data_IF_135150252558
#
_entry.id   IF_135150252558
#
_cell.length_a   1.000
_cell.length_b   1.000
_cell.length_c   1.000
_cell.angle_alpha   90.00
_cell.angle_beta   90.00
_cell.angle_gamma   90.00
#
_symmetry.space_group_name_H-M   'P 1'
#
loop_
_entity.id
_entity.type
_entity.pdbx_description
1 polymer ?
#
# COMPACT_ATOMS: atom_id res chain seq x y z
N UNK A 1 -18.06 29.30 9.78
CA UNK A 1 -17.12 28.33 8.53
C UNK A 1 -16.15 26.98 9.37
N UNK A 2 -16.40 26.34 9.74
CA UNK A 2 -15.07 25.37 10.33
C UNK A 2 -14.50 24.98 9.35
N UNK A 3 -12.72 25.58 9.17
CA UNK A 3 -11.99 25.26 8.71
C UNK A 3 -11.27 23.75 8.58
N UNK A 4 -11.95 23.22 7.02
CA UNK A 4 -11.26 21.56 7.67
C UNK A 4 -10.21 21.33 7.39
N UNK A 5 -9.40 20.74 8.69
CA UNK A 5 -7.99 20.37 8.89
C UNK A 5 -8.33 19.08 7.96
N UNK A 6 -7.60 19.54 6.88
CA UNK A 6 -7.02 18.49 6.03
C UNK A 6 -6.05 17.37 7.49
N UNK A 7 -6.63 15.72 7.19
CA UNK A 7 -5.85 14.89 8.03
C UNK A 7 -4.40 14.91 7.04
N UNK A 8 -3.76 15.45 7.36
CA UNK A 8 -2.13 14.80 7.03
C UNK A 8 -1.73 13.93 7.55
N UNK A 9 -1.87 12.39 6.89
CA UNK A 9 -1.70 11.66 7.32
C UNK A 9 -0.46 11.52 7.91
N UNK A 10 -0.26 11.15 9.33
CA UNK A 10 1.46 11.51 9.67
C UNK A 10 2.43 9.71 9.40
N UNK A 11 1.95 8.98 8.62
CA UNK A 11 1.98 8.04 7.93
C UNK A 11 3.37 8.61 6.58
N UNK A 12 4.75 8.16 6.46
CA UNK A 12 5.59 8.41 5.40
C UNK A 12 4.27 7.86 3.80
N UNK A 13 4.72 8.73 2.53
CA UNK A 13 4.40 8.46 1.71
C UNK A 13 4.98 7.70 0.95
N UNK A 14 4.57 6.18 0.10
CA UNK A 14 4.92 5.73 -0.79
C UNK A 14 5.61 6.57 -2.31
N UNK A 15 6.32 7.20 -2.05
CA UNK A 15 6.94 7.54 -3.82
C UNK A 15 7.70 6.57 -4.68
N UNK A 16 6.79 6.40 -5.69
CA UNK A 16 7.95 5.31 -6.75
C UNK A 16 7.56 5.66 -8.51
N UNK A 17 8.35 5.58 -8.93
CA UNK A 17 8.74 6.27 -10.89
C UNK A 17 8.15 4.40 -11.25
N UNK A 18 6.92 4.71 -12.31
CA UNK A 18 6.96 3.56 -12.39
C UNK A 18 6.53 3.87 -14.31
N UNK A 19 6.92 3.13 -15.18
CA UNK A 19 6.56 3.41 -16.35
C UNK A 19 5.28 3.53 -16.60
N UNK A 20 5.13 4.32 -17.80
CA UNK A 20 3.63 4.95 -18.17
C UNK A 20 2.75 3.53 -18.41
N UNK A 21 2.92 2.76 -19.39
CA UNK A 21 2.00 1.56 -19.64
C UNK A 21 1.67 0.75 -18.77
N UNK A 22 3.01 0.52 -17.54
CA UNK A 22 2.48 -0.05 -16.63
C UNK A 22 1.27 0.16 -15.69
N UNK A 23 1.91 1.34 -15.34
CA UNK A 23 0.97 2.61 -14.66
C UNK A 23 -0.72 1.90 -15.19
N UNK A 24 -0.67 2.75 -16.68
CA UNK A 24 -2.16 2.77 -16.83
C UNK A 24 -2.39 1.19 -17.28
N UNK A 25 -2.14 0.06 -17.61
CA UNK A 25 -2.31 -1.00 -16.87
C UNK A 25 -3.07 -1.43 -15.76
N UNK A 26 -2.04 -0.68 -14.69
CA UNK A 26 -2.66 -1.26 -13.17
C UNK A 26 -3.73 -0.64 -12.79
N UNK A 27 -3.98 0.90 -13.41
CA UNK A 27 -5.38 1.52 -13.29
C UNK A 27 -6.55 1.19 -13.70
N UNK A 28 -6.48 0.04 -15.34
CA UNK A 28 -7.66 -0.66 -15.48
C UNK A 28 -8.10 -1.92 -14.54
N UNK A 29 -6.53 -2.60 -14.04
CA UNK A 29 -6.95 -3.37 -13.34
C UNK A 29 -7.58 -3.23 -11.95
N UNK A 30 -7.11 -2.05 -11.08
CA UNK A 30 -7.61 -1.37 -10.35
C UNK A 30 -9.44 -0.88 -10.62
N UNK A 31 -9.80 -0.78 -11.25
CA UNK A 31 -10.96 -0.43 -11.54
C UNK A 31 -11.77 -1.36 -11.77
N UNK A 32 -11.32 -2.45 -12.08
CA UNK A 32 -11.85 -3.55 -12.33
C UNK A 32 -12.80 -4.63 -10.83
N UNK A 33 -11.66 -4.55 -10.14
CA UNK A 33 -11.62 -4.71 -8.48
C UNK A 33 -12.52 -3.70 -7.83
N UNK A 34 -13.18 -2.45 -8.23
CA UNK A 34 -13.64 -1.81 -7.35
C UNK A 34 -12.58 -1.03 -6.51
N UNK A 35 -11.02 -0.78 -6.62
CA UNK A 35 -10.00 -0.58 -6.05
C UNK A 35 -9.54 1.21 -6.71
N UNK A 36 -9.17 2.16 -5.68
CA UNK A 36 -8.23 3.13 -5.76
C UNK A 36 -6.99 2.32 -6.38
N UNK A 37 -6.06 3.41 -6.45
CA UNK A 37 -4.50 3.11 -7.65
C UNK A 37 -3.61 2.88 -6.32
N UNK A 38 -3.88 3.93 -5.22
CA UNK A 38 -3.08 3.74 -4.19
C UNK A 38 -3.45 2.95 -3.24
N UNK A 39 -4.69 2.30 -2.76
CA UNK A 39 -5.37 1.24 -2.35
C UNK A 39 -5.09 -0.25 -3.27
N UNK A 40 -4.84 -0.13 -3.92
CA UNK A 40 -4.42 -1.48 -5.14
C UNK A 40 -2.75 -1.58 -4.78
N UNK A 41 -2.06 -0.81 -4.53
CA UNK A 41 -0.62 -0.56 -4.45
C UNK A 41 -0.30 -1.21 -3.09
N UNK A 42 -1.34 -0.41 -2.12
CA UNK A 42 -1.04 -1.19 -0.45
C UNK A 42 -1.13 -2.49 -0.73
N UNK A 43 -2.41 -3.25 -0.96
CA UNK A 43 -2.99 -4.07 -1.36
C UNK A 43 -1.98 -5.16 -2.31
N UNK A 44 -0.96 -5.15 -2.58
CA UNK A 44 -0.37 -5.57 -3.41
C UNK A 44 1.22 -6.00 -2.55
N UNK A 45 1.28 -4.46 -1.67
CA UNK A 45 2.40 -4.73 -0.99
C UNK A 45 2.02 -5.88 0.19
N UNK A 46 0.74 -5.76 0.74
CA UNK A 46 0.58 -6.66 2.00
C UNK A 46 0.78 -8.19 1.39
N UNK A 47 0.11 -8.63 0.77
CA UNK A 47 -0.05 -9.47 0.03
C UNK A 47 1.50 -9.92 -0.16
N UNK A 48 2.74 -9.67 -1.02
CA UNK A 48 3.87 -9.81 -1.31
C UNK A 48 4.74 -10.18 0.08
N UNK A 49 4.26 -9.27 0.96
CA UNK A 49 4.91 -9.18 2.44
C UNK A 49 3.90 -10.67 2.86
N UNK A 50 2.78 -10.85 3.17
CA UNK A 50 2.20 -11.66 3.32
C UNK A 50 3.16 -13.64 2.70
N UNK A 51 2.98 -13.59 1.95
CA UNK A 51 3.99 -14.88 0.74
C UNK A 51 4.91 -14.66 1.17
N UNK A 52 6.03 -13.57 1.50
CA UNK A 52 7.35 -14.13 1.80
C UNK A 52 7.17 -14.52 3.58
N UNK A 53 6.19 -14.06 3.93
CA UNK A 53 6.41 -14.89 5.49
C UNK A 53 6.09 -16.23 5.47
N UNK A 54 5.10 -16.36 4.58
CA UNK A 54 4.48 -17.79 4.27
C UNK A 54 5.65 -18.81 3.85
N UNK A 55 6.68 -18.08 2.89
CA UNK A 55 7.45 -18.86 2.30
C UNK A 55 8.82 -19.11 3.76
N UNK A 56 8.66 -18.70 4.29
CA UNK A 56 9.94 -18.26 5.25
C UNK A 56 11.12 -17.41 4.72
N UNK A 57 10.91 -16.72 4.25
CA UNK A 57 11.48 -15.71 4.05
C UNK A 57 12.10 -14.10 4.95
N UNK A 58 10.94 -14.08 5.35
CA UNK A 58 10.82 -13.20 6.16
C UNK A 58 9.79 -14.13 7.66
N UNK A 59 10.80 -13.40 8.98
CA UNK A 59 10.01 -13.76 9.91
C UNK A 59 8.49 -13.17 10.21
N UNK A 60 7.74 -13.99 10.98
CA UNK A 60 6.50 -13.28 11.54
C UNK A 60 6.91 -12.48 12.28
N UNK A 61 7.27 -12.62 13.20
CA UNK A 61 7.52 -11.22 14.31
C UNK A 61 7.78 -9.77 13.73
N UNK A 62 7.95 -9.68 12.55
CA UNK A 62 8.19 -8.37 12.40
C UNK A 62 7.59 -7.51 11.99
N UNK A 63 6.31 -8.26 11.65
CA UNK A 63 4.63 -7.28 11.73
C UNK A 63 3.83 -7.22 13.48
N UNK A 64 4.91 -7.88 14.45
CA UNK A 64 4.40 -7.35 15.35
C UNK A 64 4.53 -6.12 15.88
N UNK A 65 4.24 -5.29 16.24
CA UNK A 65 3.96 -3.66 16.21
C UNK A 65 5.32 -2.85 17.06
N UNK A 66 6.05 -2.21 16.56
CA UNK A 66 7.33 -1.29 16.99
C UNK A 66 6.41 -0.05 17.17
N UNK A 67 5.14 0.24 16.92
CA UNK A 67 4.78 1.60 17.26
C UNK A 67 3.34 1.49 18.31
N UNK A 68 3.24 0.85 19.14
CA UNK A 68 3.16 0.97 20.67
C UNK A 68 3.95 2.26 21.40
N UNK A 69 2.99 3.40 21.61
CA UNK A 69 3.48 4.76 22.71
C UNK A 69 3.51 3.95 24.09
#
# INVERSE_FOLDING_TARGET
MAKSTSMATDKPKIQAYVAKNYRDAFEVLCKKQARSVSNGVEWLIIQAVDQAIKNGDIPAEILTDQNTP
#
